data_IF_866652358554
#
_entry.id   IF_866652358554
#
_cell.length_a   1.000
_cell.length_b   1.000
_cell.length_c   1.000
_cell.angle_alpha   90.00
_cell.angle_beta   90.00
_cell.angle_gamma   90.00
#
_symmetry.space_group_name_H-M   'P 1'
#
loop_
_entity.id
_entity.type
_entity.pdbx_description
1 polymer ?
#
# COMPACT_ATOMS: atom_id res chain seq x y z
N UNK A 1 -26.08 13.04 27.19
CA UNK A 1 -25.72 12.70 26.05
C UNK A 1 -25.55 14.41 25.55
N UNK A 2 -23.95 14.81 24.81
CA UNK A 2 -24.09 16.26 24.86
C UNK A 2 -24.18 16.04 23.01
N UNK A 3 -24.15 17.14 22.63
CA UNK A 3 -24.53 17.99 21.28
C UNK A 3 -23.31 17.70 20.42
N UNK A 4 -23.04 17.18 19.62
CA UNK A 4 -21.84 17.05 18.83
C UNK A 4 -21.61 17.01 17.42
N UNK A 5 -20.95 17.45 16.04
CA UNK A 5 -21.22 17.41 14.90
C UNK A 5 -19.83 16.09 14.36
N UNK A 6 -20.30 15.12 13.63
CA UNK A 6 -19.36 14.65 13.01
C UNK A 6 -19.41 14.60 11.60
N UNK A 7 -17.90 14.63 11.20
CA UNK A 7 -17.23 14.58 9.89
C UNK A 7 -16.40 13.91 9.92
N UNK A 8 -16.88 12.61 8.51
CA UNK A 8 -16.01 11.77 7.98
C UNK A 8 -15.19 12.09 6.75
N UNK A 9 -14.22 12.07 7.19
CA UNK A 9 -12.89 12.07 5.51
C UNK A 9 -13.71 10.64 4.51
N UNK A 10 -13.52 10.91 3.58
CA UNK A 10 -13.79 9.92 2.52
C UNK A 10 -13.03 8.50 2.17
N UNK A 11 -13.85 7.87 2.16
CA UNK A 11 -13.39 6.18 2.63
C UNK A 11 -13.50 5.17 1.16
N UNK A 12 -12.84 4.12 1.03
CA UNK A 12 -13.49 3.02 0.82
C UNK A 12 -12.42 1.65 1.33
N UNK A 13 -13.00 0.79 1.67
CA UNK A 13 -12.77 0.09 2.51
C UNK A 13 -13.91 -1.71 1.36
N UNK A 14 -12.54 -2.71 1.31
CA UNK A 14 -13.08 -3.68 1.05
C UNK A 14 -12.81 -4.94 1.56
N UNK A 15 -13.96 -5.35 2.05
CA UNK A 15 -14.15 -5.97 3.23
C UNK A 15 -14.81 -7.44 2.41
N UNK A 16 -14.59 -8.32 2.00
CA UNK A 16 -14.53 -9.41 1.62
C UNK A 16 -13.43 -10.51 1.66
N UNK A 17 -14.25 -12.61 1.93
CA UNK A 17 -13.02 -13.26 1.77
C UNK A 17 -12.15 -13.16 0.43
N UNK A 18 -10.65 -13.35 1.07
CA UNK A 18 -9.86 -13.45 -0.09
C UNK A 18 -10.10 -11.35 -1.07
N UNK A 19 -10.36 -10.84 -0.20
CA UNK A 19 -10.36 -9.34 -1.03
C UNK A 19 -8.91 -8.92 -1.38
N UNK A 20 -7.80 -9.37 -1.09
CA UNK A 20 -6.35 -9.09 -1.95
C UNK A 20 -6.20 -9.63 -3.05
N UNK A 21 -7.11 -10.52 -3.44
CA UNK A 21 -7.52 -10.60 -4.91
C UNK A 21 -7.83 -9.93 -5.69
N UNK A 22 -8.38 -9.16 -4.96
CA UNK A 22 -9.27 -7.80 -5.76
C UNK A 22 -8.06 -6.58 -6.24
N UNK A 23 -6.94 -6.05 -5.28
CA UNK A 23 -5.96 -5.47 -5.45
C UNK A 23 -5.53 -4.72 -6.69
N UNK A 24 -5.46 -6.03 -8.22
CA UNK A 24 -5.49 -5.17 -9.69
C UNK A 24 -6.57 -3.79 -9.92
N UNK A 25 -8.17 -4.42 -9.01
CA UNK A 25 -9.33 -3.66 -9.57
C UNK A 25 -9.02 -2.32 -8.88
N UNK A 26 -8.52 -2.54 -7.58
CA UNK A 26 -8.35 -1.59 -6.65
C UNK A 26 -7.56 -0.29 -7.33
N UNK A 27 -5.89 -0.71 -7.87
CA UNK A 27 -5.35 0.46 -8.52
C UNK A 27 -5.99 0.98 -9.84
N UNK A 28 -7.13 -0.28 -10.48
CA UNK A 28 -7.29 0.46 -11.72
C UNK A 28 -8.82 1.49 -11.51
N UNK A 29 -9.16 1.29 -9.84
CA UNK A 29 -10.15 2.44 -9.62
C UNK A 29 -9.41 3.95 -9.22
N UNK A 30 -8.41 3.78 -8.65
CA UNK A 30 -7.35 4.90 -8.32
C UNK A 30 -6.81 5.07 -9.78
N UNK A 31 -7.17 4.99 -11.21
CA UNK A 31 -6.16 5.13 -11.88
C UNK A 31 -4.63 4.98 -11.88
N UNK A 32 -4.35 4.34 -10.89
CA UNK A 32 -2.93 4.14 -10.57
C UNK A 32 -2.40 2.82 -11.97
N UNK A 33 -1.11 2.99 -12.48
CA UNK A 33 -0.83 1.88 -13.29
C UNK A 33 0.19 1.10 -12.99
N UNK A 34 1.11 1.16 -11.92
CA UNK A 34 2.18 0.85 -11.17
C UNK A 34 1.83 0.97 -9.10
N UNK A 35 2.48 0.01 -8.62
CA UNK A 35 2.47 0.07 -7.58
C UNK A 35 3.84 -0.48 -6.68
N UNK A 36 4.52 0.29 -6.10
CA UNK A 36 5.63 0.42 -5.00
C UNK A 36 5.25 -0.50 -4.24
N UNK A 37 5.48 -1.73 -3.43
CA UNK A 37 4.71 -2.45 -2.25
C UNK A 37 5.82 -1.78 -1.27
N UNK A 38 5.11 -1.84 -0.02
CA UNK A 38 5.84 -1.13 1.09
C UNK A 38 5.64 -2.42 2.20
N UNK A 39 6.91 -3.07 2.95
CA UNK A 39 6.49 -3.88 3.98
C UNK A 39 7.67 -3.85 4.99
N UNK A 40 7.90 -4.12 5.97
CA UNK A 40 9.16 -4.25 7.37
C UNK A 40 9.87 -5.49 6.75
N UNK A 41 11.31 -5.99 7.07
CA UNK A 41 11.77 -6.81 6.83
C UNK A 41 10.91 -7.72 6.63
N UNK A 42 10.54 -8.13 8.32
CA UNK A 42 9.93 -9.77 8.04
C UNK A 42 8.68 -9.94 7.42
N UNK A 43 8.20 -9.18 7.21
CA UNK A 43 6.71 -9.17 5.90
C UNK A 43 7.53 -9.51 4.40
N UNK A 44 8.45 -9.35 4.00
CA UNK A 44 8.58 -9.93 2.50
C UNK A 44 8.68 -10.55 2.30
N UNK A 45 8.18 -11.79 2.58
CA UNK A 45 7.56 -13.06 1.75
C UNK A 45 5.80 -12.31 1.20
N UNK A 46 5.42 -11.69 2.54
CA UNK A 46 3.99 -11.11 1.97
C UNK A 46 3.73 -10.36 0.74
N UNK A 47 5.07 -9.14 0.84
CA UNK A 47 4.86 -8.69 -0.31
C UNK A 47 5.12 -8.92 -1.47
N UNK A 48 6.05 -10.53 -1.46
CA UNK A 48 6.65 -10.88 -2.55
C UNK A 48 5.14 -11.60 -3.67
N UNK A 49 4.34 -12.01 -2.42
CA UNK A 49 3.06 -12.53 -3.00
C UNK A 49 1.75 -11.41 -3.19
N UNK A 50 1.78 -10.19 -2.67
CA UNK A 50 1.33 -8.80 -3.77
C UNK A 50 1.88 -9.02 -4.56
N UNK A 51 2.91 -8.98 -4.71
CA UNK A 51 4.12 -8.47 -6.08
C UNK A 51 3.96 -9.65 -7.38
N UNK A 52 3.71 -10.89 -7.08
CA UNK A 52 3.44 -11.67 -8.12
C UNK A 52 1.88 -11.69 -8.16
N UNK A 53 0.50 -11.47 -7.57
CA UNK A 53 -0.50 -11.08 -7.87
C UNK A 53 -0.80 -9.42 -8.80
N UNK A 54 -0.06 -8.59 -8.71
CA UNK A 54 -0.06 -7.13 -9.13
C UNK A 54 0.74 -7.47 -10.81
N UNK A 55 1.71 -8.77 -10.90
CA UNK A 55 2.33 -8.35 -12.18
C UNK A 55 2.90 -7.81 -12.54
N UNK A 56 3.02 -7.18 -13.62
CA UNK A 56 3.86 -5.85 -14.44
C UNK A 56 3.65 -4.97 -13.56
N UNK A 57 2.28 -4.84 -12.66
CA UNK A 57 1.88 -3.53 -12.42
C UNK A 57 2.30 -3.30 -11.08
N UNK A 58 3.50 -4.45 -10.21
CA UNK A 58 4.40 -3.96 -9.44
C UNK A 58 5.24 -3.52 -9.71
N UNK A 59 5.89 -2.24 -8.87
CA UNK A 59 6.80 -1.31 -9.23
C UNK A 59 8.21 -1.76 -8.73
N UNK A 60 7.86 -2.84 -7.66
CA UNK A 60 8.80 -3.51 -6.88
C UNK A 60 8.57 -3.72 -5.36
N UNK A 61 9.41 -4.03 -4.52
CA UNK A 61 9.62 -4.21 -2.87
C UNK A 61 10.07 -3.09 -2.43
N UNK A 62 9.62 -2.12 -1.27
CA UNK A 62 10.61 -1.40 -0.52
C UNK A 62 10.20 -2.28 1.18
N UNK A 63 10.98 -3.13 1.59
CA UNK A 63 11.17 -3.84 2.81
C UNK A 63 11.83 -3.41 3.25
N UNK A 64 12.15 -2.00 3.90
CA UNK A 64 12.64 -0.81 4.89
C UNK A 64 11.89 -0.57 6.28
N UNK A 65 10.55 -0.59 5.90
CA UNK A 65 10.08 0.32 7.00
C UNK A 65 10.15 -0.53 8.33
N UNK A 66 10.31 0.82 9.14
CA UNK A 66 10.71 0.23 10.62
C UNK A 66 9.84 1.00 11.45
N UNK A 67 9.61 0.86 12.91
CA UNK A 67 8.56 1.49 13.39
C UNK A 67 9.04 3.01 13.69
N UNK A 68 8.10 3.83 14.07
CA UNK A 68 7.71 4.97 14.29
C UNK A 68 8.56 6.19 13.14
N UNK A 69 8.78 5.22 11.75
CA UNK A 69 8.64 5.88 10.63
C UNK A 69 9.84 7.01 10.20
N UNK A 70 10.98 6.91 10.77
CA UNK A 70 12.00 7.84 10.53
C UNK A 70 12.09 8.36 9.34
N UNK A 71 12.18 9.56 9.37
CA UNK A 71 12.08 10.72 8.14
C UNK A 71 13.28 10.14 6.99
N UNK A 72 14.08 9.85 7.39
CA UNK A 72 15.24 9.32 6.02
C UNK A 72 14.89 7.90 5.40
N UNK A 73 13.90 7.33 6.36
CA UNK A 73 13.38 6.00 5.83
C UNK A 73 12.44 6.07 4.85
N UNK A 74 11.34 7.47 5.07
CA UNK A 74 10.02 7.59 4.51
C UNK A 74 10.62 8.55 2.83
N UNK A 75 12.03 9.10 3.01
CA UNK A 75 12.61 9.88 1.76
C UNK A 75 12.83 8.97 0.76
N UNK A 76 14.07 7.50 1.65
CA UNK A 76 14.42 6.43 0.94
C UNK A 76 13.03 5.91 -0.01
N UNK A 77 11.88 5.67 0.98
CA UNK A 77 10.85 4.71 -0.08
C UNK A 77 9.96 5.73 -1.16
N UNK A 78 10.28 7.22 -0.85
CA UNK A 78 9.46 8.05 -2.10
C UNK A 78 10.47 7.74 -3.19
N UNK A 79 11.91 8.08 -2.79
CA UNK A 79 13.00 8.23 -4.06
C UNK A 79 12.92 6.81 -4.77
N UNK A 80 12.80 5.51 -3.96
CA UNK A 80 12.29 4.06 -5.03
C UNK A 80 11.00 4.23 -5.43
N UNK A 81 10.10 4.99 -5.12
CA UNK A 81 8.58 4.93 -5.69
C UNK A 81 8.62 5.95 -6.97
N UNK A 82 9.74 7.22 -6.70
CA UNK A 82 9.58 7.76 -8.17
C UNK A 82 10.59 7.28 -9.12
N UNK A 83 11.87 6.63 -9.04
CA UNK A 83 12.59 5.85 -10.24
C UNK A 83 11.97 4.44 -10.22
N UNK A 84 10.21 4.27 -9.66
CA UNK A 84 9.94 3.02 -10.45
C UNK A 84 8.93 3.32 -11.21
#
# INVERSE_FOLDING_TARGET
MERFVYQGSPSRVVFEWDALAKLPDELSALGARRALILCTPEQRPLAERVGALLGERAAGICAQAVMHVPVEVARAARDAAAGA
#
